data_IF_406522924078
#
_entry.id   IF_406522924078
#
_cell.length_a   1.000
_cell.length_b   1.000
_cell.length_c   1.000
_cell.angle_alpha   90.00
_cell.angle_beta   90.00
_cell.angle_gamma   90.00
#
_symmetry.space_group_name_H-M   'P 1'
#
loop_
_entity.id
_entity.type
_entity.pdbx_description
1 polymer ?
#
# COMPACT_ATOMS: atom_id res chain seq x y z
N UNK A 1 -0.17 15.25 8.72
CA UNK A 1 0.72 14.97 10.09
C UNK A 1 2.26 15.64 9.96
N UNK A 2 2.43 16.44 10.45
CA UNK A 2 3.47 16.73 10.28
C UNK A 2 4.80 15.93 11.30
N UNK A 3 5.96 15.88 11.14
CA UNK A 3 6.88 14.57 11.66
C UNK A 3 6.73 14.68 13.30
N UNK A 4 6.31 15.87 14.21
CA UNK A 4 5.95 16.11 15.42
C UNK A 4 4.79 15.29 15.88
N UNK A 5 3.80 15.54 14.91
CA UNK A 5 2.48 15.02 15.17
C UNK A 5 2.38 13.68 15.16
N UNK A 6 3.27 12.94 13.90
CA UNK A 6 3.57 11.44 14.12
C UNK A 6 4.73 11.16 15.62
N UNK A 7 5.10 11.53 16.17
CA UNK A 7 5.97 11.54 17.23
C UNK A 7 5.06 11.75 18.31
N UNK A 8 4.01 12.66 18.38
CA UNK A 8 3.47 12.61 19.75
C UNK A 8 2.28 11.64 19.33
N UNK A 9 1.72 10.94 17.78
CA UNK A 9 0.58 9.99 17.58
C UNK A 9 1.26 8.58 18.31
N UNK A 10 2.69 8.55 18.16
CA UNK A 10 3.51 7.10 18.34
C UNK A 10 3.39 7.24 20.28
N UNK A 11 3.99 7.93 20.54
CA UNK A 11 3.87 8.45 22.47
C UNK A 11 2.53 7.91 22.54
N UNK A 12 1.61 8.57 22.58
CA UNK A 12 -0.18 8.57 22.87
C UNK A 12 -0.86 7.30 22.52
N UNK A 13 -0.40 6.51 21.53
CA UNK A 13 -0.74 4.97 21.31
C UNK A 13 -0.06 3.91 21.96
N UNK A 14 1.42 4.10 22.17
CA UNK A 14 2.14 3.30 23.32
C UNK A 14 1.99 3.79 24.00
N UNK A 15 1.58 4.92 25.14
CA UNK A 15 0.85 5.13 26.42
C UNK A 15 -0.61 4.29 27.07
N UNK A 16 -1.50 4.49 25.70
CA UNK A 16 -2.37 3.59 25.50
C UNK A 16 -2.39 2.06 25.82
N UNK A 17 -1.53 1.73 24.95
CA UNK A 17 -0.89 0.30 24.61
C UNK A 17 -0.41 0.21 25.97
N UNK A 18 0.34 0.61 27.09
CA UNK A 18 1.12 0.68 28.28
C UNK A 18 0.15 0.27 29.52
N UNK A 19 -1.55 0.61 28.82
CA UNK A 19 -2.20 0.36 30.32
C UNK A 19 -2.80 -0.96 29.93
N UNK A 20 -2.98 -0.98 28.66
CA UNK A 20 -3.40 -3.33 28.46
C UNK A 20 -2.84 -4.26 28.63
N UNK A 21 -1.39 -3.82 29.29
CA UNK A 21 0.31 -4.46 29.67
C UNK A 21 -0.52 -5.36 30.84
N UNK A 22 -0.08 -6.77 31.23
CA UNK A 22 -0.65 -6.84 32.55
C UNK A 22 0.69 -7.36 33.11
N UNK A 23 1.81 -7.54 32.72
CA UNK A 23 3.44 -7.33 33.15
C UNK A 23 4.08 -6.49 33.08
N UNK A 24 5.52 -6.50 33.60
CA UNK A 24 6.27 -5.06 33.49
C UNK A 24 7.31 -5.67 32.73
N UNK A 25 7.52 -7.07 32.68
CA UNK A 25 8.30 -7.46 31.16
C UNK A 25 7.51 -6.64 29.61
N UNK A 26 6.53 -6.94 29.73
CA UNK A 26 5.41 -6.40 28.76
C UNK A 26 6.14 -5.04 28.25
N UNK A 27 5.96 -3.97 29.39
CA UNK A 27 6.06 -2.67 29.37
C UNK A 27 6.95 -2.57 29.12
N UNK A 28 8.31 -3.10 29.50
CA UNK A 28 9.62 -3.39 29.51
C UNK A 28 10.03 -3.26 27.60
N UNK A 29 9.02 -4.26 27.28
CA UNK A 29 9.47 -4.52 25.88
C UNK A 29 8.60 -3.64 24.65
N UNK A 30 7.78 -2.59 25.18
CA UNK A 30 6.86 -1.72 24.70
C UNK A 30 7.94 -0.01 24.65
N UNK A 31 8.60 -0.21 25.77
CA UNK A 31 9.45 1.04 25.68
C UNK A 31 10.40 1.11 24.35
N UNK A 32 10.83 -0.11 24.46
CA UNK A 32 11.86 -0.66 23.79
C UNK A 32 11.19 -0.37 22.49
N UNK A 33 10.26 -0.84 21.71
CA UNK A 33 9.97 -1.00 20.21
C UNK A 33 8.98 0.84 20.16
N UNK A 34 8.97 1.44 21.41
CA UNK A 34 8.41 2.89 21.26
C UNK A 34 9.53 3.74 20.64
N UNK A 35 11.24 3.67 21.22
CA UNK A 35 12.08 4.12 20.85
C UNK A 35 12.38 3.58 19.27
N UNK A 36 12.58 2.32 19.25
CA UNK A 36 13.11 1.60 17.56
C UNK A 36 12.11 2.32 16.76
N UNK A 37 10.89 2.69 17.05
CA UNK A 37 10.09 2.93 15.77
C UNK A 37 9.70 4.21 15.64
N UNK A 38 10.69 5.22 16.96
CA UNK A 38 10.75 6.48 16.57
C UNK A 38 11.81 6.65 15.48
N UNK A 39 12.77 6.25 16.10
CA UNK A 39 14.11 5.61 15.45
C UNK A 39 13.31 5.48 13.81
N UNK A 40 12.82 4.12 13.67
CA UNK A 40 12.71 3.09 12.16
C UNK A 40 11.36 5.07 11.34
N UNK A 41 10.71 5.50 11.98
CA UNK A 41 10.14 6.51 10.96
C UNK A 41 10.70 7.71 10.60
N UNK A 42 11.50 7.80 11.75
CA UNK A 42 12.72 9.49 11.51
C UNK A 42 13.44 8.74 10.18
N UNK A 43 13.97 7.55 10.33
CA UNK A 43 15.00 7.01 9.13
C UNK A 43 14.67 6.68 8.39
N UNK A 44 13.75 5.97 8.23
CA UNK A 44 13.02 5.27 7.11
C UNK A 44 12.22 6.01 6.00
N UNK A 45 12.81 6.48 5.18
CA UNK A 45 11.40 7.66 4.43
C UNK A 45 10.25 7.29 3.98
N UNK A 46 10.14 5.39 3.51
CA UNK A 46 8.95 5.09 3.22
C UNK A 46 7.85 4.94 4.63
N UNK A 47 8.86 4.65 5.58
CA UNK A 47 8.00 4.47 6.50
C UNK A 47 7.30 5.75 6.72
N UNK A 48 7.87 6.72 7.17
CA UNK A 48 7.61 8.61 6.99
C UNK A 48 6.31 8.87 6.36
N UNK A 49 6.58 8.71 4.83
CA UNK A 49 5.46 8.72 4.09
C UNK A 49 3.91 8.08 4.30
N UNK A 50 4.44 6.90 4.66
CA UNK A 50 3.26 5.71 5.01
C UNK A 50 2.56 6.50 6.41
N UNK A 51 3.35 6.40 7.39
CA UNK A 51 2.80 7.20 8.51
C UNK A 51 2.00 8.74 8.82
N UNK A 52 2.19 9.79 7.61
CA UNK A 52 1.45 10.72 7.47
C UNK A 52 0.14 10.84 7.64
N UNK A 53 -0.75 9.89 7.41
CA UNK A 53 -1.74 9.44 8.23
C UNK A 53 -2.21 8.74 9.16
N UNK A 54 -2.71 9.26 10.25
CA UNK A 54 -3.30 8.55 11.31
C UNK A 54 -3.80 7.24 11.58
N UNK A 55 -4.31 6.72 10.58
CA UNK A 55 -4.74 5.25 10.63
C UNK A 55 -3.31 4.62 10.39
N UNK A 56 -2.65 5.15 9.32
CA UNK A 56 -1.58 4.52 8.80
C UNK A 56 -0.42 4.34 9.59
N UNK A 57 -0.60 5.20 10.45
CA UNK A 57 0.58 5.48 12.14
C UNK A 57 0.10 4.70 12.86
N UNK A 58 -1.23 4.13 13.23
CA UNK A 58 -1.37 3.51 14.37
C UNK A 58 -1.66 2.15 13.65
N UNK A 59 -1.93 1.34 12.47
CA UNK A 59 -1.65 -0.08 11.93
C UNK A 59 0.12 -0.03 12.02
N UNK A 60 0.64 0.99 11.63
CA UNK A 60 2.39 0.67 12.19
C UNK A 60 2.64 0.66 13.60
N UNK A 61 1.89 1.12 14.20
CA UNK A 61 2.63 1.12 15.60
C UNK A 61 1.97 -0.42 16.56
N UNK A 62 0.38 -0.88 15.66
CA UNK A 62 -0.18 -2.17 15.96
C UNK A 62 0.90 -2.97 15.17
N UNK A 63 0.96 -3.10 14.28
CA UNK A 63 1.86 -4.09 13.26
C UNK A 63 3.05 -4.54 14.00
N UNK A 64 4.27 -2.89 14.61
CA UNK A 64 5.53 -3.03 15.16
C UNK A 64 5.12 -3.82 16.69
N UNK A 65 4.51 -3.31 17.53
CA UNK A 65 3.98 -4.59 18.59
C UNK A 65 3.93 -5.76 18.34
N UNK A 66 2.75 -5.90 17.19
CA UNK A 66 2.34 -7.22 16.76
C UNK A 66 3.64 -8.41 16.66
N UNK A 67 4.84 -7.68 16.31
CA UNK A 67 5.98 -8.39 15.45
C UNK A 67 7.24 -8.10 16.42
N UNK A 68 6.86 -7.83 17.40
CA UNK A 68 7.77 -7.62 18.54
C UNK A 68 9.11 -6.78 18.06
N UNK A 69 8.85 -5.82 17.57
CA UNK A 69 10.04 -4.26 17.43
C UNK A 69 10.37 -4.13 15.81
N UNK A 70 9.83 -5.98 15.16
CA UNK A 70 10.44 -5.46 13.66
C UNK A 70 9.24 -4.97 12.75
N UNK A 71 9.36 -4.23 11.70
CA UNK A 71 8.85 -3.93 10.59
C UNK A 71 9.47 -4.41 9.58
N UNK A 72 9.39 -4.63 8.50
CA UNK A 72 9.24 -5.54 7.32
C UNK A 72 9.73 -4.34 6.13
N UNK A 73 10.87 -4.12 5.59
CA UNK A 73 11.38 -3.13 4.79
C UNK A 73 10.88 -2.98 3.57
N UNK A 74 10.60 -1.89 2.97
CA UNK A 74 9.71 -1.49 1.95
C UNK A 74 8.18 -1.72 1.98
N UNK A 75 7.50 -0.40 1.51
CA UNK A 75 6.02 -0.42 1.90
C UNK A 75 5.25 -1.78 1.21
N UNK A 76 5.50 -2.28 -0.13
CA UNK A 76 4.47 -3.40 -0.13
C UNK A 76 4.52 -4.68 1.04
N UNK A 77 6.09 -4.94 1.40
CA UNK A 77 5.99 -6.04 2.53
C UNK A 77 5.32 -5.56 3.64
N UNK A 78 5.71 -4.49 4.19
CA UNK A 78 4.70 -3.31 4.84
C UNK A 78 3.03 -3.63 4.63
N UNK A 79 2.39 -4.09 3.46
CA UNK A 79 1.38 -3.74 3.48
C UNK A 79 0.54 -5.54 3.62
N UNK A 80 1.76 -6.62 2.86
CA UNK A 80 1.58 -7.91 2.87
C UNK A 80 1.34 -8.20 4.81
N UNK A 81 1.97 -7.36 5.26
CA UNK A 81 2.20 -7.74 6.75
C UNK A 81 1.31 -7.49 7.46
N UNK A 82 0.47 -5.90 7.21
CA UNK A 82 -0.39 -5.22 8.02
C UNK A 82 -2.22 -6.23 7.27
N UNK A 83 -2.25 -6.68 6.20
CA UNK A 83 -3.07 -7.20 5.87
C UNK A 83 -3.02 -8.31 6.00
N UNK A 84 -2.27 -9.61 6.50
CA UNK A 84 -1.98 -10.65 7.35
C UNK A 84 -2.63 -10.57 9.04
N UNK A 85 -1.68 -9.37 9.26
CA UNK A 85 -1.90 -9.32 10.58
C UNK A 85 -3.97 -8.83 10.97
N UNK A 86 -4.33 -7.95 9.72
CA UNK A 86 -5.78 -7.40 10.06
C UNK A 86 -7.08 -8.89 9.64
N UNK A 87 -6.46 -9.64 8.80
CA UNK A 87 -7.09 -11.10 8.48
C UNK A 87 -7.05 -11.83 8.94
N UNK A 88 -5.68 -12.45 10.08
CA UNK A 88 -5.53 -13.52 10.35
C UNK A 88 -5.30 -13.07 12.31
N UNK A 89 -5.40 -12.20 12.46
CA UNK A 89 -4.61 -11.82 13.62
C UNK A 89 -6.69 -11.15 15.04
N UNK A 90 -6.91 -10.57 13.70
CA UNK A 90 -8.02 -9.93 14.38
C UNK A 90 -9.14 -11.29 15.02
N UNK A 91 -9.28 -12.48 14.14
CA UNK A 91 -10.37 -13.38 14.71
C UNK A 91 -9.72 -14.10 16.10
N UNK A 92 -8.53 -14.31 15.74
CA UNK A 92 -7.90 -14.97 16.71
C UNK A 92 -7.85 -14.77 18.63
N UNK A 93 -7.61 -12.94 18.48
CA UNK A 93 -7.61 -12.22 19.58
C UNK A 93 -9.33 -12.01 20.06
N UNK A 94 -10.22 -12.71 19.52
CA UNK A 94 -11.94 -12.15 19.77
C UNK A 94 -12.51 -12.92 21.08
N UNK A 95 -11.78 -14.54 21.15
CA UNK A 95 -11.83 -15.69 21.55
C UNK A 95 -13.42 -16.31 21.77
N UNK A 96 -14.20 -15.34 20.51
CA UNK A 96 -15.58 -15.68 20.13
C UNK A 96 -15.56 -16.83 19.26
N UNK A 97 -15.36 -18.36 20.22
CA UNK A 97 -15.56 -19.52 18.98
C UNK A 97 -15.81 -20.09 19.60
N UNK A 98 -17.33 -20.79 19.02
CA UNK A 98 -18.00 -22.29 19.19
C UNK A 98 -17.54 -23.14 18.17
N UNK A 99 -16.85 -24.71 18.99
CA UNK A 99 -16.33 -25.42 18.07
C UNK A 99 -17.29 -25.59 17.01
N UNK A 100 -16.65 -25.17 15.56
CA UNK A 100 -17.44 -25.89 14.45
C UNK A 100 -17.33 -24.37 13.28
N UNK A 101 -17.10 -23.33 14.34
CA UNK A 101 -17.27 -22.09 13.12
C UNK A 101 -16.41 -21.99 12.00
N UNK A 102 -16.41 -22.48 10.89
CA UNK A 102 -15.73 -22.48 9.52
C UNK A 102 -15.78 -20.76 9.30
N UNK A 103 -14.16 -21.20 8.94
CA UNK A 103 -13.41 -19.58 8.44
C UNK A 103 -12.49 -19.85 7.21
N UNK A 104 -12.32 -18.11 6.65
CA UNK A 104 -12.05 -17.72 5.48
C UNK A 104 -10.52 -17.84 5.91
N UNK A 105 -9.35 -18.08 5.33
CA UNK A 105 -8.47 -18.03 5.23
C UNK A 105 -8.05 -17.19 4.81
N UNK A 106 -6.72 -16.16 4.92
CA UNK A 106 -6.25 -15.15 4.72
C UNK A 106 -6.46 -14.68 2.60
N UNK A 107 -6.19 -15.78 2.27
CA UNK A 107 -5.80 -15.91 0.43
C UNK A 107 -7.14 -15.77 -0.03
N UNK A 108 -8.15 -16.73 0.46
CA UNK A 108 -9.60 -16.32 -0.44
C UNK A 108 -10.25 -14.88 -0.05
N UNK A 109 -10.10 -14.67 1.37
CA UNK A 109 -10.45 -12.83 1.68
C UNK A 109 -9.79 -12.05 0.81
N UNK A 110 -8.51 -12.59 0.87
CA UNK A 110 -7.46 -11.53 -0.25
C UNK A 110 -8.06 -11.42 -1.57
N UNK A 111 -8.67 -12.47 -2.52
CA UNK A 111 -8.84 -12.38 -3.52
C UNK A 111 -10.43 -11.90 -3.87
N UNK A 112 -11.24 -12.01 -2.82
CA UNK A 112 -12.74 -11.20 -3.17
C UNK A 112 -13.06 -9.76 -2.58
N UNK A 113 -11.68 -9.43 -1.44
CA UNK A 113 -11.77 -8.15 -1.65
C UNK A 113 -10.85 -7.19 -2.33
N UNK A 114 -9.42 -7.92 -3.54
CA UNK A 114 -9.36 -7.65 -4.96
C UNK A 114 -10.43 -7.37 -5.50
N UNK A 115 -11.43 -7.84 -5.73
CA UNK A 115 -12.39 -8.03 -6.48
C UNK A 115 -13.69 -6.39 -6.48
N UNK A 116 -13.56 -6.60 -5.30
CA UNK A 116 -14.08 -5.20 -5.00
C UNK A 116 -13.38 -4.05 -4.84
N UNK A 117 -12.18 -3.70 -4.27
CA UNK A 117 -11.31 -2.64 -4.79
C UNK A 117 -10.97 -2.60 -6.49
N UNK A 118 -10.87 -3.35 -7.16
CA UNK A 118 -10.86 -3.63 -8.54
C UNK A 118 -11.52 -2.75 -9.04
N UNK A 119 -12.86 -3.10 -8.88
CA UNK A 119 -14.04 -2.82 -9.09
C UNK A 119 -13.80 -1.05 -9.01
N UNK A 120 -13.97 -0.45 -7.54
CA UNK A 120 -14.09 0.84 -7.11
C UNK A 120 -12.83 1.76 -8.04
N UNK A 121 -11.74 1.37 -8.20
CA UNK A 121 -10.59 2.22 -8.92
C UNK A 121 -10.94 2.21 -10.32
N UNK A 122 -11.41 1.29 -10.72
CA UNK A 122 -11.81 1.11 -12.05
C UNK A 122 -12.46 2.18 -12.73
N UNK A 123 -14.15 2.16 -11.73
CA UNK A 123 -15.24 3.03 -12.04
C UNK A 123 -14.99 4.64 -11.20
N UNK A 124 -13.92 4.95 -10.50
CA UNK A 124 -13.38 5.98 -10.10
C UNK A 124 -14.08 6.52 -8.65
N UNK A 125 -14.92 5.37 -8.22
CA UNK A 125 -16.06 5.16 -7.07
C UNK A 125 -15.39 5.12 -5.55
N UNK A 126 -15.68 5.58 -4.80
CA UNK A 126 -15.43 5.34 -3.54
C UNK A 126 -16.19 4.68 -2.45
N UNK A 127 -17.33 4.48 -2.61
CA UNK A 127 -18.21 3.75 -2.20
C UNK A 127 -19.09 2.54 -3.10
N UNK A 128 -19.84 1.64 -2.50
CA UNK A 128 -19.91 0.49 -3.81
C UNK A 128 -21.63 0.34 -2.94
N UNK A 129 -22.52 -0.17 -4.06
CA UNK A 129 -23.79 0.07 -3.23
C UNK A 129 -24.00 -1.92 -3.26
N UNK A 130 -24.57 -1.88 -1.67
CA UNK A 130 -24.51 -3.16 -1.29
C UNK A 130 -24.71 -4.54 -2.25
N UNK A 131 -25.68 -4.37 -3.15
CA UNK A 131 -26.20 -5.35 -3.85
C UNK A 131 -25.14 -5.54 -5.02
N UNK A 132 -24.55 -4.65 -5.38
CA UNK A 132 -23.12 -4.53 -6.43
C UNK A 132 -22.27 -5.26 -5.56
N UNK A 133 -21.63 -4.72 -4.35
CA UNK A 133 -20.73 -5.82 -3.54
C UNK A 133 -21.23 -7.16 -3.65
N UNK A 134 -22.66 -7.79 -3.07
CA UNK A 134 -23.05 -9.17 -3.54
C UNK A 134 -23.20 -9.46 -4.48
N UNK A 135 -23.14 -8.82 -5.76
CA UNK A 135 -23.28 -9.51 -7.05
C UNK A 135 -21.10 -9.72 -7.36
N UNK A 136 -20.87 -8.51 -7.25
CA UNK A 136 -19.19 -9.15 -7.36
C UNK A 136 -18.69 -10.20 -7.01
N UNK A 137 -19.07 -10.73 -5.60
CA UNK A 137 -18.84 -11.92 -4.67
C UNK A 137 -19.12 -12.84 -5.51
N UNK A 138 -20.53 -13.02 -5.74
CA UNK A 138 -21.55 -14.07 -6.44
C UNK A 138 -20.47 -14.21 -7.66
N UNK A 139 -20.28 -13.30 -8.28
CA UNK A 139 -19.27 -13.84 -9.73
C UNK A 139 -18.07 -14.37 -9.59
N UNK A 140 -17.54 -13.93 -8.32
CA UNK A 140 -16.34 -14.67 -7.75
C UNK A 140 -16.11 -16.26 -7.43
N UNK A 141 -17.20 -16.30 -6.40
CA UNK A 141 -17.56 -17.78 -5.52
C UNK A 141 -16.73 -18.52 -6.29
N UNK A 142 -17.04 -19.17 -7.52
CA UNK A 142 -16.91 -20.38 -8.24
C UNK A 142 -15.42 -20.16 -8.50
N UNK A 143 -14.41 -19.43 -8.19
CA UNK A 143 -13.26 -19.52 -8.57
C UNK A 143 -12.36 -19.27 -7.32
N UNK A 144 -13.63 -19.13 -5.68
CA UNK A 144 -12.98 -19.29 -4.61
C UNK A 144 -13.43 -20.40 -3.97
N UNK A 145 -13.17 -21.27 -3.78
CA UNK A 145 -14.01 -22.80 -3.50
C UNK A 145 -13.82 -22.59 -2.07
N UNK A 146 -13.14 -22.12 -1.24
CA UNK A 146 -13.29 -21.98 0.45
C UNK A 146 -14.09 -20.90 0.86
N UNK A 147 -14.13 -20.06 0.35
CA UNK A 147 -15.42 -19.10 0.25
C UNK A 147 -17.00 -19.66 0.31
N UNK A 148 -16.94 -20.16 -0.59
CA UNK A 148 -18.32 -21.06 -1.50
C UNK A 148 -18.61 -21.80 -0.39
N UNK A 149 -18.03 -22.87 0.12
CA UNK A 149 -18.01 -23.68 1.42
C UNK A 149 -18.82 -23.04 2.66
N UNK A 150 -18.54 -21.92 2.66
CA UNK A 150 -18.80 -20.96 3.82
C UNK A 150 -20.58 -20.26 3.92
N UNK A 151 -20.97 -20.00 2.39
CA UNK A 151 -21.97 -19.62 1.85
C UNK A 151 -22.26 -18.66 0.89
N UNK A 152 -23.39 -18.14 0.71
CA UNK A 152 -23.59 -17.01 -0.68
C UNK A 152 -23.03 -16.11 -0.27
N UNK A 153 -23.12 -14.95 -1.22
CA UNK A 153 -22.51 -13.77 -1.13
C UNK A 153 -23.00 -12.61 0.17
N UNK A 154 -24.10 -12.81 0.47
CA UNK A 154 -24.71 -11.65 1.44
C UNK A 154 -23.57 -12.48 2.53
N UNK A 155 -23.55 -13.50 2.90
CA UNK A 155 -22.85 -14.47 4.10
C UNK A 155 -21.72 -13.80 4.21
N UNK A 156 -21.03 -14.13 3.08
CA UNK A 156 -19.51 -13.76 2.47
C UNK A 156 -19.22 -11.95 2.37
N UNK A 157 -20.02 -11.58 2.04
CA UNK A 157 -19.93 -9.57 2.12
C UNK A 157 -19.97 -9.60 3.88
N UNK A 158 -21.16 -10.09 4.51
CA UNK A 158 -21.42 -9.93 5.94
C UNK A 158 -19.88 -10.56 6.66
N UNK A 159 -19.15 -11.21 6.31
CA UNK A 159 -18.18 -11.92 6.92
C UNK A 159 -16.59 -11.21 7.04
N UNK A 160 -16.71 -10.40 6.02
CA UNK A 160 -15.57 -9.56 5.22
C UNK A 160 -15.74 -8.41 6.02
N UNK A 161 -17.17 -7.80 6.05
CA UNK A 161 -17.35 -6.44 6.97
C UNK A 161 -17.04 -6.70 8.48
N UNK A 162 -17.60 -8.17 9.28
CA UNK A 162 -17.28 -7.86 10.42
C UNK A 162 -16.06 -8.54 10.62
N UNK A 163 -15.50 -9.56 10.09
CA UNK A 163 -13.72 -9.50 10.53
C UNK A 163 -12.75 -9.29 10.04
N UNK A 164 -13.07 -8.71 8.28
CA UNK A 164 -11.44 -8.39 7.43
C UNK A 164 -10.73 -7.15 8.39
N UNK A 165 -11.68 -5.89 8.62
CA UNK A 165 -11.12 -5.10 9.20
C UNK A 165 -10.71 -4.01 7.99
N UNK A 166 -10.91 -4.29 7.24
CA UNK A 166 -10.24 -3.57 5.66
C UNK A 166 -12.09 -3.13 5.41
N UNK A 167 -12.73 -3.51 5.30
CA UNK A 167 -14.52 -2.76 5.10
C UNK A 167 -15.02 -2.83 5.98
N UNK A 168 -16.13 -1.38 5.66
CA UNK A 168 -17.20 -0.90 6.56
C UNK A 168 -18.48 -0.68 5.97
N UNK A 169 -19.15 -0.35 6.80
CA UNK A 169 -20.92 -0.27 6.03
C UNK A 169 -21.23 1.06 6.54
N UNK A 170 -20.85 2.26 5.50
CA UNK A 170 -21.41 3.69 6.15
C UNK A 170 -22.68 4.14 6.30
N UNK A 171 -23.35 3.17 5.03
CA UNK A 171 -24.82 3.56 5.33
C UNK A 171 -25.47 2.64 4.92
N UNK A 172 -26.78 2.25 5.39
CA UNK A 172 -27.20 0.55 5.03
C UNK A 172 -27.47 -0.19 3.94
N UNK A 173 -27.09 0.83 2.55
CA UNK A 173 -27.23 0.32 1.46
C UNK A 173 -25.58 0.74 1.11
N UNK A 174 -24.57 0.98 1.78
CA UNK A 174 -23.16 1.00 0.84
C UNK A 174 -22.21 0.23 1.75
N UNK A 175 -20.97 0.49 0.94
CA UNK A 175 -19.71 -0.75 1.26
C UNK A 175 -18.69 0.06 0.97
N UNK A 176 -17.43 0.42 2.29
CA UNK A 176 -16.22 1.02 1.08
C UNK A 176 -15.25 0.71 1.91
N UNK A 177 -14.22 0.57 1.86
CA UNK A 177 -12.46 0.43 2.93
C UNK A 177 -12.27 1.95 3.38
N UNK A 178 -12.18 0.90 4.60
CA UNK A 178 -11.46 2.13 6.12
C UNK A 178 -10.72 2.80 5.47
N UNK A 179 -9.83 2.15 4.29
CA UNK A 179 -8.58 3.03 3.63
C UNK A 179 -8.13 3.22 2.38
N UNK A 180 -8.40 3.97 1.56
CA UNK A 180 -7.96 3.91 0.17
C UNK A 180 -6.51 3.25 -0.25
N UNK A 181 -5.58 3.56 0.90
CA UNK A 181 -4.61 2.97 0.73
C UNK A 181 -4.60 1.11 0.61
N UNK A 182 -5.77 0.46 1.14
CA UNK A 182 -5.92 -0.72 1.44
C UNK A 182 -6.32 -1.24 0.07
N UNK A 183 -7.16 -0.53 -0.70
CA UNK A 183 -8.12 -0.06 -1.71
C UNK A 183 -7.35 -0.08 -2.74
N UNK A 184 -6.61 1.10 -3.46
CA UNK A 184 -5.48 0.93 -3.89
C UNK A 184 -4.47 -0.12 -4.00
N UNK A 185 -3.92 -0.90 -2.93
CA UNK A 185 -2.97 -1.56 -3.04
C UNK A 185 -3.59 -3.18 -3.32
N UNK A 186 -4.95 -3.34 -3.22
CA UNK A 186 -5.60 -4.78 -3.73
C UNK A 186 -6.01 -4.80 -4.76
N UNK A 187 -6.41 -3.14 -5.49
CA UNK A 187 -7.02 -3.03 -6.59
C UNK A 187 -5.80 -3.01 -7.64
N UNK A 188 -4.54 -1.99 -7.60
CA UNK A 188 -3.54 -2.53 -7.97
C UNK A 188 -2.99 -3.96 -7.95
N UNK A 189 -3.09 -4.80 -7.51
CA UNK A 189 -3.24 -5.91 -7.69
C UNK A 189 -3.66 -7.02 -8.57
N UNK A 190 -5.01 -6.50 -8.65
CA UNK A 190 -6.16 -7.03 -9.10
C UNK A 190 -5.92 -6.51 -10.89
N UNK A 191 -5.58 -5.47 -10.77
CA UNK A 191 -5.08 -5.07 -12.40
C UNK A 191 -3.95 -5.49 -12.99
N UNK A 192 -3.13 -5.87 -12.47
CA UNK A 192 -1.78 -6.37 -12.56
C UNK A 192 -1.92 -8.10 -13.06
N UNK A 193 -2.61 -8.78 -11.87
CA UNK A 193 -3.19 -9.65 -12.29
C UNK A 193 -3.62 -10.01 -13.40
N UNK A 194 -5.13 -9.19 -14.23
CA UNK A 194 -5.68 -8.72 -14.74
C UNK A 194 -4.70 -9.26 -16.05
N UNK A 195 -3.82 -8.61 -16.18
CA UNK A 195 -3.16 -7.74 -17.34
C UNK A 195 -3.31 -6.70 -17.35
N UNK A 196 -4.42 -5.74 -17.04
CA UNK A 196 -4.87 -4.25 -17.56
C UNK A 196 -3.71 -3.17 -17.51
N UNK A 197 -2.26 -3.24 -18.14
CA UNK A 197 -1.49 -2.62 -18.49
C UNK A 197 -2.24 -1.29 -18.54
N UNK A 198 -3.02 -1.50 -19.78
CA UNK A 198 -3.60 -0.74 -20.45
C UNK A 198 -4.39 0.65 -19.84
N UNK A 199 -5.32 -0.36 -18.84
CA UNK A 199 -5.80 0.82 -17.66
C UNK A 199 -5.12 1.45 -16.88
N UNK A 200 -4.07 0.84 -16.16
CA UNK A 200 -3.20 1.92 -15.67
C UNK A 200 -2.64 2.79 -16.28
N UNK A 201 -2.19 2.62 -17.45
CA UNK A 201 -1.42 3.30 -18.68
C UNK A 201 -1.98 4.56 -18.75
N UNK A 202 -3.78 4.35 -19.21
CA UNK A 202 -4.18 5.26 -19.52
C UNK A 202 -4.81 6.46 -18.37
N UNK A 203 -4.75 5.99 -16.92
CA UNK A 203 -5.14 7.14 -16.05
C UNK A 203 -3.80 7.44 -15.37
N UNK A 204 -2.85 7.05 -15.56
CA UNK A 204 -1.35 7.34 -15.02
C UNK A 204 -1.40 9.35 -15.11
N UNK A 205 -1.98 10.19 -16.11
CA UNK A 205 -2.16 11.56 -15.84
C UNK A 205 -3.00 11.92 -14.68
N UNK A 206 -3.71 10.83 -14.36
CA UNK A 206 -4.57 11.40 -12.37
C UNK A 206 -3.97 11.49 -11.70
N UNK A 207 -4.11 12.30 -10.82
CA UNK A 207 -3.43 12.25 -9.70
C UNK A 207 -3.53 10.72 -8.50
N UNK A 208 -5.41 10.83 -8.50
CA UNK A 208 -5.46 9.61 -7.75
C UNK A 208 -5.49 8.38 -7.86
N UNK A 209 -4.63 7.94 -9.31
CA UNK A 209 -4.22 6.44 -9.53
C UNK A 209 -2.13 6.68 -9.57
N UNK A 210 -1.72 7.78 -8.99
CA UNK A 210 -0.18 7.35 -8.18
C UNK A 210 0.19 6.96 -8.05
N UNK A 211 -0.35 6.23 -6.53
CA UNK A 211 -0.55 5.63 -5.67
C UNK A 211 -0.91 4.17 -6.19
N UNK A 212 -2.25 3.56 -6.89
CA UNK A 212 -2.28 2.48 -7.69
C UNK A 212 -1.22 2.02 -8.59
N UNK A 213 -0.68 3.49 -9.43
CA UNK A 213 0.12 2.75 -10.22
C UNK A 213 1.97 2.27 -9.37
N UNK A 214 2.42 3.00 -8.52
CA UNK A 214 3.11 2.54 -7.76
C UNK A 214 3.29 1.22 -7.53
N UNK A 215 1.78 1.04 -6.43
CA UNK A 215 1.18 -0.57 -6.18
C UNK A 215 1.42 -1.41 -6.88
N UNK A 216 0.88 -0.81 -8.31
CA UNK A 216 0.72 -1.91 -9.70
C UNK A 216 2.35 -2.20 -10.28
N UNK A 217 3.52 -1.60 -10.06
CA UNK A 217 4.75 -1.35 -10.38
C UNK A 217 5.31 -2.57 -9.21
N UNK A 218 4.85 -2.67 -7.48
CA UNK A 218 5.39 -3.02 -6.41
C UNK A 218 4.75 -4.64 -7.09
N UNK A 219 3.54 -4.74 -7.33
CA UNK A 219 2.94 -6.36 -7.37
C UNK A 219 3.68 -7.20 -8.99
N UNK A 220 3.85 -6.29 -9.95
CA UNK A 220 4.50 -6.74 -11.27
C UNK A 220 5.25 -7.68 -10.56
N UNK A 221 5.10 -8.88 -11.86
CA UNK A 221 6.63 -9.56 -11.60
C UNK A 221 7.88 -8.96 -12.65
N UNK A 222 9.03 -9.26 -12.39
CA UNK A 222 10.28 -8.38 -13.55
C UNK A 222 9.63 -8.16 -14.69
N UNK A 223 9.09 -9.48 -15.69
CA UNK A 223 8.54 -8.92 -16.72
C UNK A 223 7.94 -7.47 -16.95
N UNK A 224 6.25 -7.80 -16.43
CA UNK A 224 5.12 -7.00 -16.16
C UNK A 224 5.46 -5.46 -15.74
N UNK A 225 6.43 -5.61 -14.61
CA UNK A 225 7.19 -3.99 -13.99
C UNK A 225 7.97 -3.80 -15.28
N UNK A 226 8.70 -4.04 -16.00
CA UNK A 226 9.75 -3.33 -16.91
C UNK A 226 8.52 -2.76 -18.09
N UNK A 227 7.26 -3.80 -18.59
CA UNK A 227 6.07 -3.39 -19.40
C UNK A 227 5.83 -2.40 -19.22
N UNK A 228 5.30 -2.25 -17.97
CA UNK A 228 4.48 -1.35 -16.89
C UNK A 228 5.42 0.09 -17.15
N UNK A 229 6.50 0.20 -16.74
CA UNK A 229 7.30 1.22 -16.48
C UNK A 229 7.76 1.43 -18.06
N UNK A 230 7.98 0.53 -19.14
CA UNK A 230 8.23 1.03 -20.10
C UNK A 230 7.21 1.88 -21.48
N UNK A 231 5.85 1.22 -21.04
CA UNK A 231 4.67 1.91 -21.64
C UNK A 231 4.41 3.53 -20.87
N UNK A 232 4.76 3.35 -19.79
CA UNK A 232 4.69 4.42 -18.83
C UNK A 232 5.61 6.15 -19.50
N UNK A 233 7.19 5.37 -19.62
CA UNK A 233 7.61 6.45 -20.53
C UNK A 233 7.88 6.69 -21.88
N UNK A 234 6.91 5.95 -22.44
CA UNK A 234 6.45 5.67 -23.73
C UNK A 234 5.25 7.20 -23.93
N UNK A 235 4.24 7.01 -23.31
CA UNK A 235 3.60 7.79 -22.39
C UNK A 235 3.64 9.21 -22.56
N UNK A 236 5.01 9.46 -21.79
CA UNK A 236 5.44 10.58 -21.19
C UNK A 236 6.40 11.02 -22.13
N UNK A 237 6.89 10.30 -23.22
CA UNK A 237 7.37 11.12 -24.44
C UNK A 237 6.81 11.50 -25.32
N UNK A 238 5.74 10.91 -25.70
CA UNK A 238 4.62 11.59 -26.76
C UNK A 238 3.63 12.46 -25.94
N UNK A 239 3.40 13.02 -24.60
CA UNK A 239 2.51 13.69 -23.85
C UNK A 239 2.82 15.08 -24.91
N UNK A 240 2.10 16.05 -24.80
CA UNK A 240 2.06 17.29 -26.13
C UNK A 240 2.68 18.24 -24.73
N UNK A 241 1.59 17.93 -23.31
CA UNK A 241 2.65 18.98 -22.08
C UNK A 241 3.56 18.99 -21.50
N UNK A 242 4.61 19.29 -21.59
CA UNK A 242 5.87 19.34 -20.72
C UNK A 242 5.60 19.42 -19.33
N UNK A 243 4.54 19.71 -18.83
CA UNK A 243 3.83 19.58 -17.36
C UNK A 243 4.13 18.13 -17.15
N UNK A 244 3.01 17.88 -17.92
CA UNK A 244 1.95 16.59 -17.79
C UNK A 244 3.35 15.22 -17.77
N UNK A 245 3.75 15.45 -19.09
CA UNK A 245 5.47 14.76 -19.32
C UNK A 245 6.26 14.37 -17.84
N UNK A 246 6.76 15.58 -17.46
CA UNK A 246 7.50 15.84 -16.02
C UNK A 246 7.04 14.66 -15.28
N UNK A 247 5.74 14.97 -14.73
CA UNK A 247 4.70 14.46 -14.15
C UNK A 247 4.75 13.09 -13.88
N UNK A 248 4.59 12.27 -15.23
CA UNK A 248 4.78 11.12 -15.45
C UNK A 248 6.13 10.39 -15.90
N UNK A 249 7.25 11.10 -15.81
CA UNK A 249 8.73 10.73 -15.52
C UNK A 249 9.13 10.79 -14.16
N UNK A 250 8.32 11.71 -13.31
CA UNK A 250 8.66 11.71 -11.76
C UNK A 250 7.85 10.47 -11.05
N UNK A 251 6.77 10.11 -11.65
CA UNK A 251 6.14 9.09 -11.05
C UNK A 251 6.74 7.79 -11.67
N UNK A 252 7.39 7.55 -12.37
CA UNK A 252 8.35 6.81 -13.42
C UNK A 252 9.16 6.22 -12.35
N UNK A 253 10.09 7.21 -11.91
CA UNK A 253 11.26 6.94 -10.91
C UNK A 253 10.77 7.04 -9.95
N UNK A 254 9.64 7.47 -8.91
CA UNK A 254 8.88 7.10 -7.39
C UNK A 254 8.28 5.68 -7.67
N UNK A 255 8.33 5.28 -8.52
CA UNK A 255 8.23 3.78 -8.69
C UNK A 255 9.28 2.80 -8.45
N UNK A 256 10.62 3.33 -8.66
CA UNK A 256 11.69 2.21 -9.02
C UNK A 256 12.03 2.26 -7.65
N UNK A 257 11.28 3.00 -6.18
CA UNK A 257 11.71 2.18 -4.97
C UNK A 257 10.55 1.54 -4.84
N UNK A 258 9.72 0.76 -5.72
CA UNK A 258 9.36 -0.55 -4.98
C UNK A 258 9.95 -1.30 -6.75
N UNK A 259 10.42 -1.73 -7.19
CA UNK A 259 11.32 -2.25 -8.36
C UNK A 259 12.34 -2.75 -7.63
N UNK A 260 12.54 -3.51 -6.90
CA UNK A 260 14.01 -4.17 -6.68
C UNK A 260 14.76 -4.75 -7.60
N UNK A 261 13.80 -5.77 -8.25
CA UNK A 261 14.34 -6.57 -9.21
C UNK A 261 13.50 -6.00 -10.84
N UNK A 262 13.90 -5.32 -11.15
CA UNK A 262 13.80 -4.53 -12.52
C UNK A 262 15.29 -4.48 -13.86
N UNK A 263 14.78 -4.73 -14.80
CA UNK A 263 15.73 -4.52 -15.91
C UNK A 263 16.70 -3.40 -15.86
N UNK A 264 18.20 -3.55 -15.82
CA UNK A 264 18.99 -2.16 -15.47
C UNK A 264 18.84 -1.02 -16.54
N UNK A 265 18.18 -1.98 -17.92
CA UNK A 265 18.17 -0.67 -19.45
C UNK A 265 16.94 -0.10 -19.31
N UNK A 266 15.82 -0.54 -18.52
CA UNK A 266 14.69 0.44 -17.78
C UNK A 266 14.93 1.21 -16.58
N UNK A 267 15.59 0.48 -15.73
CA UNK A 267 16.02 1.53 -14.98
C UNK A 267 17.10 2.61 -15.13
N UNK A 268 17.86 2.22 -16.33
CA UNK A 268 19.01 3.55 -16.35
C UNK A 268 17.88 4.17 -17.42
N UNK A 269 16.91 4.17 -18.03
CA UNK A 269 16.15 4.94 -18.71
C UNK A 269 15.17 5.57 -17.89
N UNK A 270 14.43 5.09 -17.16
CA UNK A 270 13.47 5.78 -15.85
C UNK A 270 14.69 7.12 -15.52
N UNK A 271 15.87 6.96 -15.44
CA UNK A 271 16.91 7.66 -14.48
C UNK A 271 17.23 9.33 -15.19
N UNK A 272 17.46 8.08 -16.29
CA UNK A 272 18.45 9.30 -17.51
C UNK A 272 16.92 10.49 -18.37
N UNK A 273 15.59 9.92 -17.97
CA UNK A 273 14.49 10.79 -18.56
C UNK A 273 14.39 11.89 -16.99
N UNK A 274 14.25 11.44 -15.98
CA UNK A 274 14.47 11.79 -15.12
C UNK A 274 15.47 13.04 -14.86
N UNK A 275 16.49 13.39 -15.12
CA UNK A 275 17.75 14.03 -15.32
C UNK A 275 17.48 14.95 -16.01
N UNK A 276 17.15 14.89 -17.36
CA UNK A 276 16.94 16.11 -18.35
C UNK A 276 15.84 17.15 -17.50
N UNK A 277 15.15 16.45 -16.24
CA UNK A 277 14.01 17.86 -15.69
C UNK A 277 14.53 18.18 -14.42
N UNK A 278 16.12 17.69 -13.90
CA UNK A 278 16.56 18.16 -12.75
C UNK A 278 17.22 19.19 -13.64
N UNK A 279 17.16 20.68 -12.69
CA UNK A 279 17.56 22.05 -13.23
C UNK A 279 19.20 21.46 -13.29
N UNK A 280 19.81 21.85 -13.49
CA UNK A 280 21.67 22.02 -13.15
C UNK A 280 22.04 22.39 -11.92
N UNK A 281 22.13 21.54 -10.78
CA UNK A 281 22.94 22.09 -9.79
C UNK A 281 23.92 22.89 -9.72
N UNK A 282 23.52 24.46 -10.06
CA UNK A 282 24.42 25.42 -9.70
C UNK A 282 24.85 25.31 -8.24
N UNK A 283 26.04 25.12 -7.83
CA UNK A 283 26.58 25.21 -6.81
C UNK A 283 26.26 26.03 -5.78
N UNK A 284 25.18 26.36 -5.24
CA UNK A 284 25.18 27.21 -4.08
C UNK A 284 23.85 27.26 -2.89
N UNK A 285 23.96 26.82 -2.32
CA UNK A 285 22.95 26.64 -0.75
C UNK A 285 23.08 25.13 -0.36
N UNK A 286 23.57 24.87 0.60
CA UNK A 286 22.99 23.61 1.11
C UNK A 286 21.53 24.04 2.18
N UNK A 287 21.04 23.54 1.25
CA UNK A 287 19.51 23.62 1.87
C UNK A 287 18.26 23.47 0.88
N UNK A 288 18.12 23.43 -0.33
CA UNK A 288 17.45 23.78 -1.72
C UNK A 288 17.07 22.65 -2.19
N UNK A 289 17.77 21.02 -2.16
CA UNK A 289 17.68 19.97 -2.89
C UNK A 289 16.39 19.74 -2.61
N UNK A 290 16.17 18.68 -4.01
CA UNK A 290 14.48 18.28 -3.90
C UNK A 290 14.87 17.16 -3.34
N UNK A 291 13.66 17.16 -2.86
CA UNK A 291 13.56 15.30 -1.88
C UNK A 291 14.54 14.37 -2.09
N UNK A 292 14.24 13.99 -3.82
CA UNK A 292 14.82 12.80 -4.64
C UNK A 292 15.91 13.19 -4.90
N UNK A 293 16.88 13.90 -5.31
CA UNK A 293 18.05 14.69 -5.76
C UNK A 293 19.67 13.66 -4.90
N UNK A 294 19.56 13.35 -3.95
CA UNK A 294 20.54 12.63 -3.32
C UNK A 294 20.80 11.05 -3.33
N UNK A 295 19.50 10.37 -3.68
CA UNK A 295 19.31 9.06 -4.37
C UNK A 295 19.77 9.10 -5.87
N UNK A 296 19.63 9.77 -6.62
CA UNK A 296 19.88 9.92 -7.94
C UNK A 296 21.58 10.49 -8.07
N UNK A 297 21.80 11.30 -7.21
CA UNK A 297 23.75 11.42 -7.28
C UNK A 297 24.34 10.27 -6.58
N UNK A 298 24.25 9.83 -5.58
CA UNK A 298 24.26 8.21 -5.10
C UNK A 298 24.41 7.14 -5.95
N UNK A 299 23.82 6.63 -6.89
CA UNK A 299 23.83 5.69 -8.13
C UNK A 299 24.76 6.51 -8.97
N UNK A 300 24.68 7.27 -9.26
CA UNK A 300 26.26 8.20 -10.03
C UNK A 300 27.10 8.23 -9.53
N UNK A 301 28.06 8.14 -8.19
CA UNK A 301 28.90 7.88 -8.15
C UNK A 301 29.70 5.95 -8.26
N UNK A 302 28.51 5.22 -8.08
CA UNK A 302 29.01 4.23 -8.23
C UNK A 302 29.57 3.65 -9.62
N UNK A 303 29.16 4.62 -10.74
CA UNK A 303 30.08 4.52 -12.44
C UNK A 303 30.49 5.29 -12.74
N UNK A 304 31.43 6.14 -12.06
CA UNK A 304 32.97 6.55 -12.70
C UNK A 304 33.67 6.10 -11.84
N UNK A 305 34.13 4.95 -11.50
CA UNK A 305 35.08 4.33 -10.99
C UNK A 305 35.80 3.04 -11.55
#
# INVERSE_FOLDING_TARGET
MSREDMAAFIDRWHEAARQTCRTEEERTALNAYQSALHTAVRTKQDLSRLATNPLMCGLICALHRARRGYLPPGRKALYDAALSMLLTRRDTERHVYAPGDVQLDEEPQIQLLQRLAYYLIRNGEAELDRDRAEHLIEEALPSVPAARALGDAPAILRHLLLRSGLLREPSVSTVDFVHRTFQDYLGAKAAVEAWDVGLLIRNAHDAQWEDVIRMAVAHARPRERAELLGKLLEVARHENSAESALRLFLLAMACLEHAPDLDPAIRDEVTWNALEFVPPVTVREPGSWPRWAPWCWSSFRGRRG
#
